data_IF_319004625793
#
_entry.id   IF_319004625793
#
_cell.length_a   1.000
_cell.length_b   1.000
_cell.length_c   1.000
_cell.angle_alpha   90.00
_cell.angle_beta   90.00
_cell.angle_gamma   90.00
#
_symmetry.space_group_name_H-M   'P 1'
#
loop_
_entity.id
_entity.type
_entity.pdbx_description
1 polymer ?
#
# COMPACT_ATOMS: atom_id res chain seq x y z
N UNK A 1 5.38 0.88 25.51
CA UNK A 1 4.15 -0.80 25.47
C UNK A 1 4.87 -1.72 26.15
N UNK A 2 4.81 -2.09 27.33
CA UNK A 2 5.67 -2.93 28.57
C UNK A 2 5.00 -4.17 28.83
N UNK A 3 4.01 -4.46 28.63
CA UNK A 3 3.69 -5.83 28.82
C UNK A 3 4.27 -6.97 27.76
N UNK A 4 4.95 -8.13 28.29
CA UNK A 4 5.58 -8.93 27.65
C UNK A 4 4.22 -9.88 27.11
N UNK A 5 3.14 -10.17 27.54
CA UNK A 5 1.83 -10.96 26.38
C UNK A 5 1.41 -10.13 25.39
N UNK A 6 1.72 -8.83 25.68
CA UNK A 6 1.13 -8.11 24.74
C UNK A 6 1.50 -7.91 23.85
N UNK A 7 3.01 -7.35 23.61
CA UNK A 7 3.98 -7.51 22.73
C UNK A 7 4.27 -9.08 22.30
N UNK A 8 4.44 -10.16 22.79
CA UNK A 8 3.92 -11.14 21.90
C UNK A 8 2.72 -11.99 20.89
N UNK A 9 1.81 -11.19 21.48
CA UNK A 9 0.23 -11.20 20.66
C UNK A 9 0.25 -10.42 19.63
N UNK A 10 0.74 -8.61 19.27
CA UNK A 10 1.24 -8.17 18.45
C UNK A 10 2.06 -8.92 17.51
N UNK A 11 3.00 -9.71 17.98
CA UNK A 11 3.99 -10.10 17.10
C UNK A 11 3.46 -10.94 16.10
N UNK A 12 2.61 -11.49 17.16
CA UNK A 12 2.03 -13.13 16.52
C UNK A 12 1.11 -12.82 15.05
N UNK A 13 0.00 -11.53 15.81
CA UNK A 13 -0.81 -11.01 14.96
C UNK A 13 -0.56 -10.44 13.73
N UNK A 14 0.84 -9.59 13.57
CA UNK A 14 1.42 -9.07 12.73
C UNK A 14 2.23 -9.94 11.71
N UNK A 15 2.72 -11.07 12.04
CA UNK A 15 3.34 -12.07 11.56
C UNK A 15 2.16 -12.89 10.45
N UNK A 16 0.94 -13.17 11.24
CA UNK A 16 0.15 -13.64 10.51
C UNK A 16 -0.71 -12.81 9.50
N UNK A 17 -0.63 -11.53 9.14
CA UNK A 17 -1.09 -10.78 8.53
C UNK A 17 -0.26 -10.36 7.20
N UNK A 18 0.99 -10.50 7.64
CA UNK A 18 1.76 -10.16 6.71
C UNK A 18 2.70 -11.71 5.63
N UNK A 19 2.17 -12.96 6.37
CA UNK A 19 2.04 -14.19 5.26
C UNK A 19 0.59 -13.95 4.54
N UNK A 20 -0.42 -13.73 4.92
CA UNK A 20 -1.75 -13.13 4.30
C UNK A 20 -2.11 -11.95 3.70
N UNK A 21 -3.26 -10.98 4.16
CA UNK A 21 -3.73 -10.56 3.62
C UNK A 21 -2.62 -9.32 2.91
N UNK A 22 -1.96 -8.79 3.72
CA UNK A 22 -0.95 -7.93 3.82
C UNK A 22 0.64 -8.14 3.67
N UNK A 23 0.61 -9.45 2.76
CA UNK A 23 2.24 -9.74 2.10
C UNK A 23 2.28 -8.70 1.08
N UNK A 24 3.63 -8.70 0.33
CA UNK A 24 3.55 -8.02 -0.57
C UNK A 24 3.13 -8.05 -1.97
N UNK A 25 3.04 -9.09 -2.36
CA UNK A 25 1.95 -9.29 -3.57
C UNK A 25 0.67 -8.87 -3.21
N UNK A 26 0.13 -8.87 -2.09
CA UNK A 26 -1.48 -8.42 -1.91
C UNK A 26 -1.32 -6.83 -1.31
N UNK A 27 -0.19 -6.67 -0.95
CA UNK A 27 -0.26 -4.86 -0.97
C UNK A 27 -0.15 -4.49 -2.70
N UNK A 28 0.70 -4.97 -3.35
CA UNK A 28 0.59 -4.52 -4.68
C UNK A 28 -0.79 -5.14 -5.50
N UNK A 29 -1.41 -5.94 -5.69
CA UNK A 29 -2.60 -6.72 -5.94
C UNK A 29 -3.87 -5.57 -5.86
N UNK A 30 -3.91 -5.01 -4.73
CA UNK A 30 -4.82 -3.70 -4.11
C UNK A 30 -4.65 -2.76 -5.29
N UNK A 31 -3.52 -2.00 -4.95
CA UNK A 31 -3.44 -0.99 -6.09
C UNK A 31 -3.52 -1.63 -7.50
N UNK A 32 -3.27 -2.37 -8.03
CA UNK A 32 -3.52 -3.25 -9.23
C UNK A 32 -5.14 -2.90 -9.97
N UNK A 33 -6.05 -3.79 -8.56
CA UNK A 33 -6.95 -3.58 -8.63
C UNK A 33 -7.62 -2.88 -9.25
N UNK A 34 -7.79 -1.78 -8.31
CA UNK A 34 -7.97 -0.05 -8.41
C UNK A 34 -7.68 0.31 -9.69
N UNK A 35 -6.48 0.31 -10.09
CA UNK A 35 -6.23 1.08 -10.99
C UNK A 35 -6.59 0.44 -12.37
N UNK A 36 -6.53 -0.74 -12.23
CA UNK A 36 -7.30 -1.48 -13.46
C UNK A 36 -8.84 -1.26 -13.19
N UNK A 37 -9.52 -1.15 -12.37
CA UNK A 37 -11.03 -0.49 -12.01
C UNK A 37 -11.12 0.82 -13.12
N UNK A 38 -10.09 1.55 -12.39
CA UNK A 38 -9.92 3.36 -13.23
C UNK A 38 -10.00 3.42 -14.89
N UNK A 39 -9.08 2.55 -14.76
CA UNK A 39 -8.55 2.78 -16.33
C UNK A 39 -9.66 1.72 -17.72
N UNK A 40 -10.11 0.56 -17.08
CA UNK A 40 -11.15 0.16 -17.85
C UNK A 40 -12.89 1.55 -17.93
N UNK A 41 -12.77 1.69 -16.55
CA UNK A 41 -13.86 2.38 -16.70
C UNK A 41 -13.70 4.24 -17.62
N UNK A 42 -12.57 4.17 -17.96
CA UNK A 42 -12.14 5.30 -18.45
C UNK A 42 -11.82 7.08 -17.74
N UNK A 43 -11.77 6.39 -15.89
CA UNK A 43 -12.40 7.36 -15.17
C UNK A 43 -10.54 8.03 -15.21
N UNK A 44 -9.50 7.57 -15.90
CA UNK A 44 -8.53 8.12 -15.61
C UNK A 44 -8.36 9.35 -16.75
N UNK A 45 -8.57 9.13 -18.00
CA UNK A 45 -8.69 9.97 -18.75
C UNK A 45 -9.63 11.24 -19.03
N UNK A 46 -10.38 10.88 -18.17
CA UNK A 46 -12.06 12.03 -17.48
C UNK A 46 -11.28 13.01 -16.71
N UNK A 47 -10.53 12.25 -15.76
CA UNK A 47 -9.65 12.88 -14.79
C UNK A 47 -8.90 14.00 -15.62
N UNK A 48 -7.99 13.82 -16.14
CA UNK A 48 -6.64 14.33 -17.26
C UNK A 48 -7.79 15.45 -18.00
N UNK A 49 -8.79 15.33 -18.86
CA UNK A 49 -9.10 16.21 -19.73
C UNK A 49 -10.19 17.13 -19.05
N UNK A 50 -10.43 16.49 -17.90
CA UNK A 50 -10.96 18.16 -16.64
C UNK A 50 -10.15 19.01 -15.82
N UNK A 51 -8.97 17.84 -15.26
CA UNK A 51 -8.32 18.59 -14.63
C UNK A 51 -6.70 18.78 -14.54
N UNK A 52 -6.21 18.38 -15.83
CA UNK A 52 -4.86 18.68 -16.45
C UNK A 52 -4.83 20.27 -16.86
N UNK A 53 -4.40 21.33 -15.79
CA UNK A 53 -4.22 22.65 -16.12
C UNK A 53 -2.97 22.91 -15.97
N UNK A 54 -1.75 21.83 -16.51
CA UNK A 54 -0.89 22.31 -16.44
C UNK A 54 -0.07 21.84 -15.23
N UNK A 55 -1.06 21.00 -14.13
CA UNK A 55 -0.50 20.72 -13.01
C UNK A 55 0.98 19.76 -12.91
N UNK A 56 1.10 18.63 -14.22
CA UNK A 56 1.90 18.17 -14.24
C UNK A 56 1.94 16.78 -13.72
N UNK A 57 0.73 16.43 -13.12
CA UNK A 57 0.44 15.08 -12.95
C UNK A 57 0.44 13.77 -13.54
N UNK A 58 1.51 12.74 -13.09
CA UNK A 58 1.67 12.18 -13.23
C UNK A 58 0.90 10.94 -12.62
N UNK A 59 0.15 9.99 -13.31
CA UNK A 59 -0.47 9.32 -12.75
C UNK A 59 -0.16 8.14 -12.80
N UNK A 60 0.92 7.59 -13.75
CA UNK A 60 1.69 6.23 -13.35
C UNK A 60 3.02 6.44 -12.27
N UNK A 61 3.42 7.35 -12.46
CA UNK A 61 4.15 7.82 -11.03
C UNK A 61 3.87 7.53 -10.45
N UNK A 62 2.53 8.63 -10.34
CA UNK A 62 1.80 8.61 -8.28
C UNK A 62 1.31 6.99 -8.19
N UNK A 63 0.96 5.83 -9.14
CA UNK A 63 0.90 4.49 -8.82
C UNK A 63 2.11 4.03 -7.98
N UNK A 64 3.48 4.03 -8.98
CA UNK A 64 4.87 3.64 -8.32
C UNK A 64 4.83 4.26 -7.32
N UNK A 65 4.84 5.44 -7.26
CA UNK A 65 4.81 6.16 -5.42
C UNK A 65 4.25 5.31 -4.85
N UNK A 66 2.98 5.31 -4.74
CA UNK A 66 1.71 4.41 -3.54
C UNK A 66 2.53 3.06 -3.99
N UNK A 67 2.83 2.60 -4.37
CA UNK A 67 3.30 1.06 -4.40
C UNK A 67 4.65 1.06 -3.84
N UNK A 68 5.74 1.54 -3.56
CA UNK A 68 6.34 1.73 -3.04
C UNK A 68 6.20 2.19 -1.34
N UNK A 69 5.57 3.37 -1.52
CA UNK A 69 5.42 3.28 -0.38
C UNK A 69 4.22 2.49 1.01
N UNK A 70 3.81 1.80 -0.09
CA UNK A 70 3.14 0.77 1.40
C UNK A 70 4.02 -0.35 1.51
N UNK A 71 4.47 -0.49 0.55
CA UNK A 71 5.68 -1.94 0.71
C UNK A 71 6.56 -1.49 1.74
N UNK A 72 7.69 -0.35 1.95
CA UNK A 72 8.41 0.03 2.36
C UNK A 72 7.80 0.48 4.00
N UNK A 73 6.23 1.07 3.98
CA UNK A 73 5.71 1.15 5.51
C UNK A 73 5.81 -0.03 5.81
N UNK A 74 4.90 -1.20 5.21
CA UNK A 74 4.85 -2.59 5.79
C UNK A 74 6.44 -3.14 6.01
N UNK A 75 7.72 -2.82 5.56
CA UNK A 75 9.02 -3.72 5.70
C UNK A 75 9.18 -2.61 6.96
N UNK A 76 9.02 -1.00 7.00
CA UNK A 76 9.17 -0.29 8.10
C UNK A 76 8.49 -0.82 9.35
N UNK A 77 7.48 -1.97 9.18
CA UNK A 77 6.33 -2.10 10.36
C UNK A 77 7.19 -3.61 10.93
N UNK A 78 7.92 -4.02 9.85
CA UNK A 78 8.48 -5.43 10.98
C UNK A 78 9.59 -5.00 10.98
N UNK A 79 9.99 -4.47 11.00
CA UNK A 79 11.33 -4.00 11.43
C UNK A 79 10.74 -3.50 13.50
N UNK A 80 9.92 -2.13 13.38
CA UNK A 80 9.67 -1.87 14.58
C UNK A 80 8.78 -2.70 15.56
N UNK A 81 8.00 -3.97 14.98
CA UNK A 81 7.05 -4.76 15.44
C UNK A 81 8.40 -6.00 16.19
N UNK A 82 9.21 -6.32 15.01
CA UNK A 82 10.43 -7.65 15.20
C UNK A 82 10.84 -7.03 16.32
N UNK A 83 11.61 -6.25 16.61
CA UNK A 83 12.65 -5.67 17.73
C UNK A 83 11.97 -5.09 19.16
N UNK A 84 10.77 -5.18 19.47
CA UNK A 84 9.73 -5.06 20.82
C UNK A 84 10.13 -6.04 21.81
#
# INVERSE_FOLDING_TARGET
>A
MEDPTFKQAIKTRWQSLRQAQLSPSQIQKVVDDAVNLLQKNGAVERNYAKWDQGVGVNYDEAIQNLKIFLTDRANWMDSKIGAW
#
